data_IF_266821776353
#
_entry.id   IF_266821776353
#
_cell.length_a   1.000
_cell.length_b   1.000
_cell.length_c   1.000
_cell.angle_alpha   90.00
_cell.angle_beta   90.00
_cell.angle_gamma   90.00
#
_symmetry.space_group_name_H-M   'P 1'
#
loop_
_entity.id
_entity.type
_entity.pdbx_description
1 polymer ?
#
# COMPACT_ATOMS: atom_id res chain seq x y z
N UNK A 1 -7.63 18.13 -8.88
CA UNK A 1 -8.07 17.54 -7.84
C UNK A 1 -6.25 17.32 -7.08
N UNK A 2 -6.53 17.50 -5.67
CA UNK A 2 -5.64 17.08 -4.49
C UNK A 2 -5.06 16.25 -4.67
N UNK A 3 -3.69 15.33 -4.12
CA UNK A 3 -3.47 14.08 -4.45
C UNK A 3 -2.18 14.38 -3.49
N UNK A 4 -1.99 13.05 -2.73
CA UNK A 4 -0.85 13.26 -2.09
C UNK A 4 -0.15 11.57 -2.12
N UNK A 5 1.13 11.81 -2.38
CA UNK A 5 1.72 10.50 -2.27
C UNK A 5 2.64 10.13 -0.67
N UNK A 6 2.32 8.88 -0.29
CA UNK A 6 3.30 8.95 0.92
C UNK A 6 3.99 7.58 1.14
N UNK A 7 5.16 8.04 1.60
CA UNK A 7 6.27 6.32 1.24
C UNK A 7 6.61 6.48 2.84
N UNK A 8 7.46 5.81 2.88
CA UNK A 8 8.84 5.50 3.74
C UNK A 8 9.94 5.69 3.67
N UNK A 9 10.33 6.22 4.71
CA UNK A 9 11.84 6.84 4.69
C UNK A 9 12.71 5.19 5.10
N UNK A 10 13.76 4.92 4.22
CA UNK A 10 14.45 3.33 4.24
C UNK A 10 14.94 3.78 6.06
N UNK A 11 15.09 2.91 6.44
CA UNK A 11 15.54 2.80 8.20
C UNK A 11 15.18 4.27 9.33
N UNK A 12 14.09 4.66 8.94
CA UNK A 12 13.88 5.89 9.49
C UNK A 12 11.95 5.63 10.16
N UNK A 13 11.70 6.40 11.11
CA UNK A 13 10.83 6.45 11.05
C UNK A 13 9.57 7.33 10.63
N UNK A 14 10.24 8.03 9.53
CA UNK A 14 9.43 9.00 8.70
C UNK A 14 9.40 8.69 7.63
N UNK A 15 8.10 9.63 7.37
CA UNK A 15 7.39 9.43 5.97
C UNK A 15 7.52 10.61 4.80
N UNK A 16 7.89 10.20 3.30
CA UNK A 16 8.24 11.35 2.67
C UNK A 16 6.51 11.48 2.33
N UNK A 17 6.03 13.01 2.38
CA UNK A 17 4.54 13.39 2.36
C UNK A 17 5.25 14.04 0.77
N UNK A 18 4.52 14.03 -0.40
CA UNK A 18 4.75 14.73 -1.73
C UNK A 18 3.05 15.14 -2.20
N UNK A 19 2.63 16.75 -2.22
CA UNK A 19 1.46 17.05 -2.94
C UNK A 19 1.58 17.36 -3.97
N UNK A 20 0.56 16.70 -4.65
CA UNK A 20 0.49 17.46 -5.75
C UNK A 20 -0.93 17.89 -6.69
N UNK A 21 -0.67 18.42 -7.60
CA UNK A 21 -1.92 19.30 -7.69
C UNK A 21 -2.07 19.00 -9.30
N UNK A 22 -3.08 18.25 -9.64
CA UNK A 22 -3.40 17.41 -10.89
C UNK A 22 -1.68 17.18 -11.17
N UNK A 23 -1.37 16.80 -11.95
CA UNK A 23 0.47 16.18 -12.03
C UNK A 23 1.41 16.88 -12.12
N UNK A 24 1.11 18.13 -11.26
CA UNK A 24 2.61 19.25 -10.91
C UNK A 24 2.26 18.54 -9.26
N UNK A 25 3.72 18.66 -9.39
CA UNK A 25 4.30 18.65 -6.89
C UNK A 25 4.47 19.70 -7.01
N UNK A 26 3.76 20.34 -6.22
CA UNK A 26 3.71 21.63 -5.38
C UNK A 26 4.08 21.31 -4.42
N UNK A 27 4.67 20.34 -3.37
CA UNK A 27 5.63 20.29 -2.05
C UNK A 27 5.79 18.65 -1.82
N UNK A 28 7.21 18.68 -1.10
CA UNK A 28 7.63 17.45 -0.44
C UNK A 28 7.95 17.70 0.89
N UNK A 29 7.87 17.14 2.19
CA UNK A 29 8.05 17.13 2.84
C UNK A 29 8.44 16.02 4.19
N UNK A 30 9.13 16.37 4.97
CA UNK A 30 9.13 14.89 6.04
C UNK A 30 8.13 15.41 7.27
N UNK A 31 7.79 13.87 7.68
CA UNK A 31 6.28 13.96 8.17
C UNK A 31 6.43 12.70 8.81
N UNK A 32 6.33 12.61 10.59
CA UNK A 32 5.99 11.33 11.34
C UNK A 32 4.30 10.66 10.71
N UNK A 33 4.46 9.59 10.98
CA UNK A 33 3.02 8.63 10.66
C UNK A 33 1.65 9.42 11.47
N UNK A 34 1.99 9.95 12.66
CA UNK A 34 1.26 10.92 14.10
C UNK A 34 0.85 12.24 12.82
N UNK A 35 1.76 12.61 12.12
CA UNK A 35 1.75 13.92 12.11
C UNK A 35 0.43 13.78 10.49
N UNK A 36 0.02 12.95 10.11
CA UNK A 36 -0.46 12.59 8.54
C UNK A 36 -1.82 13.20 8.58
N UNK A 37 -2.34 13.65 10.07
CA UNK A 37 -4.19 13.90 10.33
C UNK A 37 -3.95 15.96 9.81
N UNK A 38 -3.08 15.97 10.21
CA UNK A 38 -2.60 17.81 10.44
C UNK A 38 -1.49 18.46 9.39
N UNK A 39 -1.23 17.56 8.08
CA UNK A 39 -0.87 17.74 7.13
C UNK A 39 -1.57 17.27 5.75
N UNK A 40 -2.51 16.99 5.82
CA UNK A 40 -3.17 16.33 4.59
C UNK A 40 -4.68 16.67 4.96
N UNK A 41 -5.26 17.58 3.26
CA UNK A 41 -6.45 18.22 3.11
C UNK A 41 -7.43 17.11 3.07
N UNK A 42 -8.83 17.20 3.69
CA UNK A 42 -9.70 16.65 3.79
C UNK A 42 -10.57 15.96 2.70
N UNK A 43 -10.33 16.72 1.60
CA UNK A 43 -10.85 16.45 0.15
C UNK A 43 -9.68 16.07 -0.93
N UNK A 44 -8.87 15.45 -0.20
CA UNK A 44 -7.84 14.54 -1.34
C UNK A 44 -7.54 13.26 -1.62
N UNK A 45 -7.29 12.68 -2.72
CA UNK A 45 -6.57 11.27 -2.30
C UNK A 45 -5.55 11.15 -2.08
N UNK A 46 -5.11 9.97 -0.96
CA UNK A 46 -4.08 9.72 -0.75
C UNK A 46 -3.77 8.40 -1.01
N UNK A 47 -2.28 8.22 -1.36
CA UNK A 47 -1.63 7.51 -1.93
C UNK A 47 -0.47 6.67 -0.87
N UNK A 48 -0.93 5.72 -0.03
CA UNK A 48 0.08 5.39 0.85
C UNK A 48 0.96 4.19 0.50
N UNK A 49 2.33 4.44 0.17
CA UNK A 49 3.26 3.76 -0.33
C UNK A 49 4.04 2.36 0.28
N UNK A 50 3.12 1.11 0.57
CA UNK A 50 4.38 0.48 1.61
C UNK A 50 5.45 0.17 0.88
N UNK A 51 6.20 -0.15 2.39
CA UNK A 51 7.17 -0.30 2.10
C UNK A 51 7.50 -1.88 1.66
N UNK A 52 8.14 -2.29 0.49
CA UNK A 52 8.23 -3.50 -0.64
C UNK A 52 9.02 -4.30 -0.02
N UNK A 53 10.21 -3.97 0.74
CA UNK A 53 11.18 -4.38 1.43
C UNK A 53 9.94 -5.68 2.68
N UNK A 54 8.95 -4.94 3.10
CA UNK A 54 8.16 -5.53 4.62
C UNK A 54 6.96 -6.24 3.82
N UNK A 55 6.91 -6.83 2.01
CA UNK A 55 6.07 -7.20 1.40
C UNK A 55 6.28 -8.63 0.87
N UNK A 56 5.94 -9.40 1.00
CA UNK A 56 6.54 -11.01 0.12
C UNK A 56 5.30 -11.15 -0.90
N UNK A 57 5.95 -11.27 -1.66
CA UNK A 57 4.76 -11.76 -3.11
C UNK A 57 4.69 -12.78 -4.07
N UNK A 58 3.77 -13.16 -3.95
CA UNK A 58 3.78 -14.60 -4.58
C UNK A 58 2.67 -14.60 -5.74
N UNK A 59 3.00 -15.69 -6.76
CA UNK A 59 1.42 -15.98 -7.49
C UNK A 59 1.55 -17.53 -7.02
N UNK A 60 0.02 -17.59 -6.97
CA UNK A 60 -0.50 -18.86 -6.21
C UNK A 60 -2.23 -18.86 -6.85
N UNK A 61 -2.53 -19.79 -7.74
CA UNK A 61 -3.31 -20.27 -8.39
C UNK A 61 -4.57 -20.60 -7.37
N UNK A 62 -5.52 -20.09 -7.35
CA UNK A 62 -6.67 -20.47 -6.59
C UNK A 62 -7.91 -21.39 -7.71
N UNK A 63 -8.08 -22.16 -6.94
CA UNK A 63 -8.87 -23.60 -7.73
C UNK A 63 -10.29 -22.94 -7.57
N UNK A 64 -11.26 -23.66 -8.74
CA UNK A 64 -12.66 -23.22 -8.94
C UNK A 64 -13.71 -23.63 -7.39
N UNK A 65 -14.55 -22.92 -7.03
CA UNK A 65 -15.19 -23.25 -6.05
C UNK A 65 -14.14 -22.90 -4.26
N UNK A 66 -13.07 -22.22 -4.61
CA UNK A 66 -12.48 -22.37 -3.44
C UNK A 66 -13.07 -21.14 -2.53
N UNK A 67 -12.85 -21.60 -0.88
CA UNK A 67 -13.21 -20.49 -0.19
C UNK A 67 -11.97 -19.79 -0.05
N UNK A 68 -12.09 -18.32 0.84
CA UNK A 68 -11.14 -17.75 1.28
C UNK A 68 -9.97 -18.53 2.34
N UNK A 69 -10.79 -19.07 2.66
CA UNK A 69 -10.02 -19.28 4.28
C UNK A 69 -9.26 -21.16 3.56
N UNK A 70 -9.93 -21.75 2.58
CA UNK A 70 -9.31 -22.88 2.19
C UNK A 70 -8.13 -22.37 1.10
N UNK A 71 -8.62 -21.21 0.39
CA UNK A 71 -7.41 -20.69 -0.30
C UNK A 71 -6.11 -20.34 0.63
N UNK A 72 -6.37 -19.70 1.53
CA UNK A 72 -4.92 -19.15 2.46
C UNK A 72 -4.59 -20.30 3.15
N UNK A 73 -5.38 -21.39 3.68
CA UNK A 73 -4.81 -22.38 4.84
C UNK A 73 -3.79 -23.30 3.52
N UNK A 74 -4.42 -23.88 2.26
CA UNK A 74 -3.62 -24.37 0.97
C UNK A 74 -2.28 -23.17 0.76
N UNK A 75 -2.22 -22.08 0.60
CA UNK A 75 -1.47 -21.22 0.29
C UNK A 75 -0.42 -21.68 1.57
N UNK A 76 -0.63 -21.68 2.76
CA UNK A 76 0.54 -21.61 3.65
C UNK A 76 1.43 -23.15 3.94
N UNK A 77 0.32 -23.81 3.80
CA UNK A 77 0.76 -25.10 3.77
C UNK A 77 1.78 -25.79 2.28
N UNK A 78 1.70 -24.79 1.40
CA UNK A 78 1.94 -25.04 0.22
C UNK A 78 3.85 -24.51 0.20
N UNK A 79 3.58 -23.06 1.34
CA UNK A 79 4.67 -22.20 1.06
C UNK A 79 5.48 -22.52 2.13
N UNK A 80 4.68 -23.52 3.70
CA UNK A 80 5.79 -23.52 4.77
C UNK A 80 7.57 -23.73 4.51
N UNK A 81 7.96 -24.18 3.44
CA UNK A 81 9.30 -24.26 3.78
C UNK A 81 9.85 -22.87 3.19
N UNK A 82 9.23 -21.67 2.57
CA UNK A 82 10.15 -21.22 1.96
C UNK A 82 9.40 -19.60 2.86
N UNK A 83 8.92 -19.90 4.07
CA UNK A 83 8.40 -18.80 4.34
C UNK A 83 9.08 -18.32 5.66
N UNK A 84 9.82 -17.68 6.09
CA UNK A 84 11.33 -17.28 6.67
C UNK A 84 10.37 -16.99 7.98
N UNK A 85 9.51 -15.69 8.14
CA UNK A 85 8.33 -15.22 9.35
C UNK A 85 7.52 -16.28 9.58
N UNK A 86 6.78 -16.32 11.03
CA UNK A 86 5.98 -16.60 11.31
C UNK A 86 4.64 -16.61 10.69
N UNK A 87 3.53 -17.42 10.47
CA UNK A 87 2.00 -17.05 9.69
C UNK A 87 1.93 -16.47 10.77
N UNK A 88 1.71 -16.34 11.98
CA UNK A 88 1.22 -15.76 12.84
C UNK A 88 1.59 -14.06 12.77
N UNK A 89 2.44 -13.49 12.58
CA UNK A 89 3.10 -12.54 12.62
C UNK A 89 2.37 -11.70 10.94
N UNK A 90 2.03 -12.46 9.96
CA UNK A 90 1.85 -12.31 8.57
C UNK A 90 0.20 -11.94 8.50
N UNK A 91 0.28 -10.59 7.52
CA UNK A 91 -1.37 -10.30 7.28
C UNK A 91 -1.57 -10.70 5.94
N UNK A 92 -2.54 -11.53 5.61
CA UNK A 92 -2.75 -12.35 4.14
C UNK A 92 -2.96 -11.38 3.29
N UNK A 93 -2.94 -11.09 1.83
CA UNK A 93 -4.02 -10.74 0.72
C UNK A 93 -4.02 -11.25 0.14
N UNK A 94 -5.25 -11.25 -0.68
CA UNK A 94 -5.25 -12.41 -2.59
C UNK A 94 -5.74 -10.71 -2.77
N UNK A 95 -5.41 -10.93 -4.15
CA UNK A 95 -6.03 -10.31 -5.44
C UNK A 95 -6.05 -10.94 -6.99
N UNK A 96 -7.00 -11.08 -7.77
CA UNK A 96 -7.17 -10.99 -8.93
C UNK A 96 -6.99 -10.28 -9.75
N UNK A 97 -6.38 -10.88 -10.94
CA UNK A 97 -5.45 -9.67 -12.11
C UNK A 97 -5.45 -10.50 -13.14
N UNK A 98 -6.00 -9.94 -14.26
CA UNK A 98 -6.16 -10.93 -15.69
C UNK A 98 -5.80 -12.46 -15.45
N UNK A 99 -6.42 -13.34 -15.03
CA UNK A 99 -5.91 -14.55 -14.33
C UNK A 99 -4.44 -14.82 -13.88
N UNK A 100 -4.14 -14.00 -13.57
CA UNK A 100 -3.29 -14.06 -12.09
C UNK A 100 -3.69 -13.84 -10.82
N UNK A 101 -3.61 -14.67 -9.55
CA UNK A 101 -3.75 -14.12 -8.58
C UNK A 101 -2.68 -14.51 -8.18
N UNK A 102 -2.23 -12.93 -7.05
CA UNK A 102 -1.14 -12.66 -6.78
C UNK A 102 -1.47 -12.09 -4.76
N UNK A 103 -0.57 -13.00 -4.31
CA UNK A 103 -0.84 -13.09 -2.98
C UNK A 103 0.26 -12.25 -2.25
N UNK A 104 -0.05 -11.24 -1.73
CA UNK A 104 0.75 -10.88 -0.72
C UNK A 104 0.75 -11.01 1.00
N UNK A 105 1.51 -11.18 1.31
CA UNK A 105 1.80 -11.29 2.73
C UNK A 105 2.60 -10.31 3.59
N UNK A 106 2.31 -9.35 3.91
CA UNK A 106 2.91 -8.37 4.63
C UNK A 106 2.88 -8.43 6.20
N UNK A 107 3.96 -7.74 6.78
CA UNK A 107 4.27 -7.68 8.48
C UNK A 107 2.97 -7.32 8.79
N UNK A 108 2.30 -7.55 9.95
CA UNK A 108 1.08 -7.62 10.62
C UNK A 108 1.09 -6.56 11.55
N UNK A 109 2.20 -6.15 12.26
CA UNK A 109 2.74 -4.84 12.98
C UNK A 109 2.79 -3.74 11.92
N UNK A 110 3.25 -4.01 11.18
CA UNK A 110 3.37 -2.83 10.16
C UNK A 110 2.27 -2.22 9.02
N UNK A 111 1.72 -3.29 8.94
CA UNK A 111 0.56 -3.35 8.50
C UNK A 111 -0.73 -2.58 9.63
N UNK A 112 -0.68 -3.04 10.69
CA UNK A 112 -1.75 -2.36 11.47
C UNK A 112 -1.74 -1.73 11.95
N UNK A 113 -0.63 -0.84 12.31
CA UNK A 113 -0.32 0.41 12.95
C UNK A 113 -0.32 1.85 11.08
N UNK A 114 0.03 0.90 10.44
CA UNK A 114 -0.10 1.97 8.91
C UNK A 114 -1.47 1.87 9.09
N UNK A 115 -2.16 1.32 8.92
CA UNK A 115 -3.95 1.02 8.57
C UNK A 115 -4.56 2.25 9.96
N UNK A 116 -4.38 1.55 11.22
CA UNK A 116 -4.74 2.38 12.37
C UNK A 116 -4.58 3.89 12.47
N UNK A 117 -3.38 4.95 12.01
CA UNK A 117 -3.58 6.02 11.55
C UNK A 117 -3.72 6.16 10.41
N UNK A 118 -4.24 5.76 9.48
CA UNK A 118 -5.22 5.96 8.05
C UNK A 118 -6.57 5.93 8.38
N UNK A 119 -6.82 5.21 9.12
CA UNK A 119 -7.94 5.09 8.91
C UNK A 119 -8.80 6.24 10.05
N UNK A 120 -8.49 6.97 10.76
CA UNK A 120 -8.16 8.51 11.56
C UNK A 120 -8.74 9.53 10.59
N UNK A 121 -8.19 9.53 9.41
CA UNK A 121 -8.59 10.15 7.73
C UNK A 121 -9.89 9.88 7.44
N UNK A 122 -10.25 11.25 7.19
CA UNK A 122 -11.64 11.13 5.83
C UNK A 122 -11.48 11.11 4.60
N UNK A 123 -10.39 10.48 3.79
CA UNK A 123 -9.98 10.64 2.73
C UNK A 123 -10.41 9.78 1.94
N UNK A 124 -10.69 9.53 0.43
CA UNK A 124 -9.91 8.22 -0.50
C UNK A 124 -8.68 7.70 -0.14
N UNK A 125 -8.55 6.95 0.23
CA UNK A 125 -6.90 6.00 0.73
C UNK A 125 -6.68 5.08 -0.10
N UNK A 126 -5.68 4.69 -1.05
CA UNK A 126 -4.99 3.71 -1.63
C UNK A 126 -3.60 3.50 -0.76
N UNK A 127 -3.54 2.08 0.04
CA UNK A 127 -3.12 1.41 0.43
C UNK A 127 -2.31 0.68 -0.38
N UNK A 128 -0.99 0.44 -0.85
CA UNK A 128 -0.39 0.07 -2.10
C UNK A 128 1.25 -0.46 -1.70
N UNK A 129 2.00 -1.43 -2.44
CA UNK A 129 2.87 -1.83 -2.52
C UNK A 129 3.79 -0.42 -3.52
N UNK A 130 5.30 -0.12 -2.56
CA UNK A 130 5.68 0.97 -3.50
C UNK A 130 6.01 0.54 -5.20
N UNK A 131 6.29 -0.44 -5.21
CA UNK A 131 7.43 -1.07 -6.14
C UNK A 131 5.64 -1.05 -7.37
N UNK A 132 4.41 -0.52 -7.24
CA UNK A 132 3.47 -0.24 -7.97
C UNK A 132 3.07 1.14 -8.95
N UNK A 133 4.58 1.83 -8.84
CA UNK A 133 5.07 3.06 -9.28
C UNK A 133 5.32 2.41 -10.33
N UNK A 134 5.54 1.53 -10.58
CA UNK A 134 6.29 0.98 -11.72
C UNK A 134 4.77 1.09 -12.73
N UNK A 135 4.64 1.63 -13.20
CA UNK A 135 2.85 1.93 -14.03
C UNK A 135 2.48 -0.05 -15.19
N UNK A 136 4.06 0.39 -15.63
CA UNK A 136 3.75 -0.48 -16.63
C UNK A 136 3.39 -2.08 -16.94
N UNK A 137 2.63 -2.59 -17.76
CA UNK A 137 2.28 -3.66 -17.39
C UNK A 137 3.15 -4.80 -18.68
N UNK A 138 3.13 -6.36 -18.14
CA UNK A 138 3.58 -6.95 -18.80
C UNK A 138 5.20 -7.25 -19.18
N UNK A 139 6.09 -6.24 -18.76
CA UNK A 139 7.54 -5.79 -18.67
C UNK A 139 8.07 -6.15 -17.31
N UNK A 140 9.40 -6.64 -17.56
CA UNK A 140 9.94 -6.97 -15.68
C UNK A 140 10.92 -5.60 -15.90
N UNK A 141 10.44 -4.84 -14.94
CA UNK A 141 10.95 -3.27 -14.58
C UNK A 141 11.43 -3.31 -13.36
N UNK A 142 13.14 -2.29 -13.59
CA UNK A 142 13.39 -1.62 -12.34
C UNK A 142 13.97 -0.31 -12.45
N UNK A 143 13.81 0.26 -11.12
CA UNK A 143 14.52 2.08 -10.62
C UNK A 143 15.18 1.46 -9.53
N UNK A 144 16.37 2.51 -9.57
CA UNK A 144 17.47 2.66 -9.02
C UNK A 144 16.93 4.21 -8.41
N UNK A 145 16.36 4.14 -7.20
CA UNK A 145 16.06 5.32 -6.55
C UNK A 145 17.32 5.95 -4.85
N UNK A 146 17.18 6.99 -4.69
CA UNK A 146 18.43 7.71 -3.90
C UNK A 146 19.09 6.26 -2.74
N UNK A 147 18.05 5.58 -2.74
CA UNK A 147 18.14 4.53 -1.25
C UNK A 147 17.58 3.54 -1.64
N UNK A 148 16.91 2.95 -2.55
CA UNK A 148 16.58 1.30 -2.90
C UNK A 148 16.81 1.38 -4.21
N UNK A 149 16.79 -0.13 -4.94
CA UNK A 149 15.92 -0.65 -5.97
C UNK A 149 14.52 -1.28 -5.59
N UNK A 150 13.60 -0.75 -6.79
CA UNK A 150 12.84 -0.85 -6.93
C UNK A 150 12.76 -1.76 -8.06
N UNK A 151 11.91 -2.81 -7.76
CA UNK A 151 11.59 -4.51 -8.94
C UNK A 151 10.05 -4.36 -9.21
N UNK A 152 9.69 -4.47 -10.64
CA UNK A 152 8.13 -5.06 -11.25
C UNK A 152 8.57 -6.06 -11.78
N UNK A 153 8.02 -7.23 -11.37
CA UNK A 153 8.14 -8.55 -12.73
C UNK A 153 6.83 -8.15 -13.16
N UNK A 154 6.87 -8.66 -14.79
CA UNK A 154 5.43 -8.94 -15.56
C UNK A 154 4.28 -9.20 -15.34
N UNK A 155 4.75 -10.44 -14.47
CA UNK A 155 3.34 -11.37 -13.54
C UNK A 155 2.82 -10.62 -12.41
N UNK A 156 3.21 -9.19 -12.12
CA UNK A 156 2.63 -8.23 -11.04
C UNK A 156 2.94 -8.77 -9.66
N UNK A 157 4.24 -9.31 -9.99
CA UNK A 157 5.18 -9.66 -8.52
C UNK A 157 6.24 -8.27 -7.95
N UNK A 158 6.68 -7.61 -7.05
CA UNK A 158 7.56 -6.96 -6.87
C UNK A 158 8.44 -7.14 -5.40
N UNK A 159 9.27 -6.29 -5.39
CA UNK A 159 9.96 -5.86 -4.17
C UNK A 159 10.78 -5.00 -4.34
N UNK A 160 11.54 -4.69 -2.87
CA UNK A 160 12.64 -3.28 -2.76
C UNK A 160 14.23 -3.93 -2.30
N UNK A 161 15.22 -3.27 -2.37
CA UNK A 161 16.17 -4.30 -1.68
C UNK A 161 16.95 -2.46 -1.39
N UNK A 162 17.51 -2.52 -0.68
CA UNK A 162 18.57 -1.84 -0.42
C UNK A 162 19.62 -1.27 -1.67
N UNK A 163 20.15 0.01 -1.89
CA UNK A 163 20.75 0.58 -2.78
C UNK A 163 22.09 -0.24 -2.42
N UNK A 164 22.88 -0.26 -1.56
CA UNK A 164 23.75 -1.62 -1.13
C UNK A 164 24.18 -2.58 -1.41
N UNK A 165 22.99 -3.58 -1.76
CA UNK A 165 22.95 -4.42 -2.61
C UNK A 165 22.34 -5.05 -3.85
N UNK A 166 22.03 -3.33 -4.51
CA UNK A 166 21.21 -3.71 -5.32
C UNK A 166 22.30 -4.57 -6.53
N UNK A 167 23.33 -4.28 -6.79
CA UNK A 167 24.20 -4.32 -7.74
C UNK A 167 25.14 -5.92 -7.89
N UNK A 168 25.08 -6.08 -6.58
CA UNK A 168 25.27 -7.74 -6.47
C UNK A 168 23.80 -9.00 -6.77
N UNK A 169 22.86 -8.08 -6.00
CA UNK A 169 21.90 -9.03 -6.59
C UNK A 169 21.62 -8.92 -7.90
N UNK A 170 21.68 -7.69 -8.92
CA UNK A 170 20.95 -8.04 -10.23
C UNK A 170 21.98 -9.05 -11.24
N UNK A 171 23.57 -8.40 -10.54
CA UNK A 171 24.69 -9.74 -11.04
C UNK A 171 24.26 -11.61 -10.39
N UNK A 172 23.20 -11.66 -9.61
CA UNK A 172 23.15 -12.80 -9.13
C UNK A 172 21.76 -13.23 -9.58
N UNK A 173 20.83 -12.61 -10.25
CA UNK A 173 19.91 -12.59 -10.96
C UNK A 173 19.74 -12.58 -13.11
N UNK A 174 20.06 -13.73 -13.10
CA UNK A 174 19.36 -14.19 -14.14
C UNK A 174 18.09 -13.53 -15.07
N UNK A 175 17.84 -12.45 -14.54
CA UNK A 175 16.42 -11.76 -15.38
C UNK A 175 17.12 -11.17 -16.57
N UNK A 176 17.23 -11.93 -17.65
CA UNK A 176 17.63 -11.71 -18.93
C UNK A 176 17.24 -10.51 -19.93
N UNK A 177 16.09 -9.83 -19.16
CA UNK A 177 15.45 -8.87 -19.69
C UNK A 177 14.77 -7.60 -18.54
N UNK A 178 15.24 -7.21 -17.55
CA UNK A 178 15.41 -6.65 -16.60
C UNK A 178 15.03 -4.92 -17.26
N UNK A 179 14.28 -4.33 -17.77
CA UNK A 179 14.27 -2.81 -18.28
C UNK A 179 14.39 -1.81 -17.11
N UNK A 180 15.81 -1.34 -17.04
CA UNK A 180 16.27 -0.65 -16.09
C UNK A 180 15.72 1.20 -16.47
N UNK A 181 14.64 1.35 -15.78
CA UNK A 181 14.11 2.77 -16.01
C UNK A 181 15.29 3.86 -15.29
N UNK A 182 15.53 4.55 -16.36
CA UNK A 182 16.43 5.75 -16.21
C UNK A 182 15.55 7.16 -15.91
N UNK A 183 15.09 7.10 -14.88
CA UNK A 183 14.06 8.73 -14.47
C UNK A 183 14.16 9.10 -13.08
N UNK A 184 14.21 10.25 -12.96
CA UNK A 184 13.42 10.43 -11.36
C UNK A 184 12.17 9.97 -10.99
N UNK A 185 12.72 9.97 -9.48
CA UNK A 185 11.43 9.65 -8.89
C UNK A 185 9.69 10.12 -8.88
N UNK A 186 10.19 11.15 -9.12
CA UNK A 186 8.75 12.61 -9.67
C UNK A 186 7.87 12.05 -10.65
N UNK A 187 9.27 11.67 -11.83
CA UNK A 187 8.20 11.64 -13.11
C UNK A 187 7.95 9.96 -13.08
N UNK A 188 7.97 9.33 -11.86
CA UNK A 188 7.30 7.75 -12.15
C UNK A 188 5.90 8.25 -11.29
N UNK A 189 6.48 9.20 -10.19
CA UNK A 189 5.29 9.70 -9.42
C UNK A 189 3.76 9.96 -10.17
N UNK A 190 4.57 10.94 -10.82
CA UNK A 190 3.43 12.07 -11.95
C UNK A 190 2.72 11.06 -13.16
N UNK A 191 3.93 9.94 -13.80
CA UNK A 191 3.02 8.83 -14.57
C UNK A 191 1.72 7.43 -13.76
N UNK A 192 2.31 7.58 -12.46
CA UNK A 192 1.70 6.92 -11.52
C UNK A 192 0.23 7.35 -11.16
N UNK A 193 0.39 8.67 -11.09
CA UNK A 193 -0.95 9.37 -10.46
C UNK A 193 -1.62 9.87 -12.12
N UNK A 194 -1.04 9.62 -13.39
CA UNK A 194 -1.78 10.17 -14.82
C UNK A 194 -2.33 8.61 -14.95
N UNK A 195 -2.21 7.71 -13.95
CA UNK A 195 -2.46 5.91 -14.47
C UNK A 195 -3.81 5.96 -13.48
N UNK A 196 -4.87 5.35 -14.08
CA UNK A 196 -6.58 5.61 -13.34
C UNK A 196 -5.82 4.83 -11.74
N UNK A 197 -6.99 4.62 -11.55
CA UNK A 197 -6.97 3.81 -9.46
C UNK A 197 -6.15 2.68 -9.55
N UNK A 198 -5.35 2.40 -8.70
CA UNK A 198 -4.71 1.06 -8.72
C UNK A 198 -5.71 0.16 -8.56
N UNK A 199 -5.36 -1.14 -9.18
CA UNK A 199 -6.31 -2.02 -8.82
C UNK A 199 -6.21 -2.84 -7.84
N UNK A 200 -5.11 -3.14 -7.17
CA UNK A 200 -4.49 -3.37 -5.89
C UNK A 200 -4.88 -2.01 -4.78
N UNK A 201 -5.70 -2.51 -3.56
CA UNK A 201 -5.58 -1.54 -2.37
C UNK A 201 -6.15 -2.41 -1.18
N UNK A 202 -4.78 -2.45 -0.40
CA UNK A 202 -5.10 -3.01 1.14
C UNK A 202 -5.97 -2.21 2.29
N UNK A 203 -5.85 -1.09 1.68
CA UNK A 203 -6.46 -0.26 2.88
C UNK A 203 -7.77 -0.92 2.80
N UNK A 204 -8.43 -1.17 4.23
CA UNK A 204 -10.04 -1.50 4.58
C UNK A 204 -10.50 -0.55 5.50
N UNK A 205 -11.36 0.63 4.67
CA UNK A 205 -11.98 1.45 5.57
C UNK A 205 -12.84 0.66 6.92
N UNK A 206 -12.24 1.54 8.08
CA UNK A 206 -13.05 0.28 9.20
C UNK A 206 -13.78 1.79 9.62
N UNK A 207 -15.23 2.33 9.63
CA UNK A 207 -15.85 3.53 10.33
C UNK A 207 -15.97 3.40 11.63
N UNK A 208 -15.05 4.19 12.30
CA UNK A 208 -15.11 4.81 13.49
C UNK A 208 -16.95 5.34 13.75
N UNK A 209 -17.01 5.17 14.92
CA UNK A 209 -18.50 5.25 15.41
C UNK A 209 -18.45 7.37 14.87
N UNK A 210 -17.41 7.75 15.15
CA UNK A 210 -16.98 9.05 15.02
C UNK A 210 -17.22 9.35 13.42
N UNK A 211 -16.70 8.84 12.82
CA UNK A 211 -16.81 8.92 11.26
C UNK A 211 -18.22 8.68 10.30
N UNK A 212 -19.12 7.77 11.10
CA UNK A 212 -20.67 7.39 11.05
C UNK A 212 -21.53 8.24 11.13
N UNK A 213 -20.94 8.53 12.59
CA UNK A 213 -21.98 10.12 12.98
C UNK A 213 -21.91 11.06 11.82
N UNK A 214 -20.07 11.69 12.00
CA UNK A 214 -20.48 12.56 10.84
C UNK A 214 -20.89 12.96 9.40
N UNK A 215 -20.80 11.16 9.08
CA UNK A 215 -21.76 10.73 7.10
C UNK A 215 -22.93 11.13 7.50
N UNK A 216 -23.68 10.70 8.47
CA UNK A 216 -25.00 11.05 9.21
C UNK A 216 -25.60 12.21 9.40
N UNK A 217 -24.37 13.36 9.91
CA UNK A 217 -24.43 14.94 9.90
C UNK A 217 -24.90 15.03 11.78
N UNK A 218 -24.68 13.52 11.61
CA UNK A 218 -25.59 13.61 13.78
C UNK A 218 -24.21 14.56 14.56
N UNK A 219 -24.99 15.79 14.89
CA UNK A 219 -23.86 16.28 15.70
C UNK A 219 -24.12 15.94 17.48
N UNK A 220 -22.83 16.03 18.13
CA UNK A 220 -22.74 15.61 19.41
C UNK A 220 -23.84 15.43 20.06
N UNK A 221 -24.91 17.02 19.76
CA UNK A 221 -26.08 17.18 20.86
C UNK A 221 -26.80 16.38 20.23
N UNK A 222 -27.07 15.99 19.31
CA UNK A 222 -28.17 14.72 18.93
C UNK A 222 -28.13 13.05 19.49
N UNK A 223 -26.82 12.91 19.55
CA UNK A 223 -26.30 12.10 19.86
C UNK A 223 -26.21 11.76 21.78
N UNK A 224 -26.57 12.93 22.37
CA UNK A 224 -26.69 13.22 23.72
C UNK A 224 -28.07 13.35 23.78
N UNK A 225 -28.92 13.79 22.84
CA UNK A 225 -30.54 13.69 23.20
C UNK A 225 -31.30 12.21 22.92
N UNK A 226 -30.64 11.81 21.91
CA UNK A 226 -30.78 10.28 21.48
C UNK A 226 -30.47 9.41 22.87
N UNK A 227 -29.28 9.44 22.98
CA UNK A 227 -29.49 8.58 24.77
C UNK A 227 -30.07 8.70 25.97
N UNK A 228 -30.04 10.34 26.10
CA UNK A 228 -31.37 10.86 27.11
C UNK A 228 -32.19 10.35 26.74
N UNK A 229 -33.20 10.01 25.72
CA UNK A 229 -34.74 9.52 25.28
C UNK A 229 -34.29 7.98 25.26
N UNK A 230 -33.24 7.73 24.99
CA UNK A 230 -33.33 5.78 25.45
C UNK A 230 -33.05 5.52 26.99
N UNK A 231 -33.19 6.62 27.80
CA UNK A 231 -32.78 6.39 28.90
C UNK A 231 -34.28 6.77 30.15
N UNK A 232 -35.35 7.02 29.17
CA UNK A 232 -36.78 7.75 30.10
C UNK A 232 -37.64 6.57 29.39
N UNK A 233 -37.24 5.92 27.95
CA UNK A 233 -38.34 4.36 28.17
C UNK A 233 -37.69 3.56 28.81
#
# INVERSE_FOLDING_TARGET
MKQYIISTIFSSKKLNLVYFEGNKKIKEEEITLNDLRSNIDTASIIYFLLDSSKISTFNFKKEESETKEKYEARFFADKEDILVNDISNQKFFSFSENNNNLVFLIDKEYYENIQNELSKLNNKIFLIPEYFLLSEKDKDLSIKTKNKLLIKLSDGRGFSLPKEHSDSFLESIAIDHLDEKSGDLENLQQQFLASNDPSINFFKFRPTIANVLNKLMITKIDVVLLSAFLLII
#
